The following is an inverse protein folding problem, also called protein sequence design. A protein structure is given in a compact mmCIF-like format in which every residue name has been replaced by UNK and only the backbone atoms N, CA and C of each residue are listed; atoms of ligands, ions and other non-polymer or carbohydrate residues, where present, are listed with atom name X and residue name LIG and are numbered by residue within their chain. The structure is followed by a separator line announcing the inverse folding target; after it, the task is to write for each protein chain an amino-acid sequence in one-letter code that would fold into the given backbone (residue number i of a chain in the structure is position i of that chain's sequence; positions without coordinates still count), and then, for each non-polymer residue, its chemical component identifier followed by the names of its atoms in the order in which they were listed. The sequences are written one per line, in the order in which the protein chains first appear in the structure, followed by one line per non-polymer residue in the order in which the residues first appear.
data_IF_580524409473
#
_entry.id   IF_580524409473
#
_cell.length_a   1.000
_cell.length_b   1.000
_cell.length_c   1.000
_cell.angle_alpha   90.00
_cell.angle_beta   90.00
_cell.angle_gamma   90.00
#
_symmetry.space_group_name_H-M   'P 1'
#
loop_
_entity.id
_entity.type
_entity.pdbx_description
1 polymer ?
#
# COMPACT_ATOMS: atom_id res chain seq x y z
N UNK A 1 -9.07 20.63 32.02
CA UNK A 1 -9.64 19.25 32.12
C UNK A 1 -9.46 18.50 31.32
N UNK A 2 -7.94 17.79 30.88
CA UNK A 2 -7.77 17.29 29.43
C UNK A 2 -7.94 15.75 29.51
N UNK A 3 -8.99 15.35 28.39
CA UNK A 3 -9.19 13.91 27.96
C UNK A 3 -7.53 13.16 26.87
N UNK A 4 -6.81 13.14 27.46
CA UNK A 4 -5.91 12.59 26.90
C UNK A 4 -6.21 11.18 26.08
N UNK A 5 -6.37 11.55 24.76
CA UNK A 5 -6.72 10.37 23.92
C UNK A 5 -5.65 9.46 23.57
N UNK A 6 -6.08 8.20 24.45
CA UNK A 6 -5.05 6.61 24.34
C UNK A 6 -4.81 6.29 22.59
N UNK A 7 -3.80 6.82 22.04
CA UNK A 7 -3.58 6.12 20.85
C UNK A 7 -2.98 4.12 21.42
N UNK A 8 -3.94 3.44 19.95
CA UNK A 8 -3.87 2.18 20.82
C UNK A 8 -3.03 1.63 19.67
N UNK A 9 -1.99 2.21 19.40
CA UNK A 9 -0.93 1.58 18.10
C UNK A 9 0.09 0.79 18.29
N UNK A 10 0.75 0.49 19.19
CA UNK A 10 2.05 0.42 19.95
C UNK A 10 2.09 -0.75 20.12
N UNK A 11 0.83 -1.32 21.19
CA UNK A 11 0.79 -2.86 22.02
C UNK A 11 1.47 -4.22 21.28
N UNK A 12 1.12 -4.47 20.01
CA UNK A 12 1.93 -5.32 18.87
C UNK A 12 3.00 -5.55 18.83
N UNK A 13 3.55 -3.99 18.13
CA UNK A 13 4.99 -4.34 18.28
C UNK A 13 5.80 -4.54 19.21
N UNK A 14 5.31 -4.26 20.45
CA UNK A 14 5.94 -4.38 21.53
C UNK A 14 6.13 -5.94 22.18
N UNK A 15 5.43 -6.55 21.51
CA UNK A 15 4.88 -8.14 21.93
C UNK A 15 6.23 -8.70 21.13
N UNK A 16 6.50 -8.28 19.69
CA UNK A 16 7.03 -9.13 18.94
C UNK A 16 8.52 -8.99 19.38
N UNK A 17 8.90 -7.96 19.86
CA UNK A 17 10.35 -7.79 20.35
C UNK A 17 10.66 -8.21 21.85
N UNK A 18 9.55 -8.54 22.27
CA UNK A 18 10.13 -9.50 23.72
C UNK A 18 10.06 -10.73 23.12
N UNK A 19 8.96 -11.75 22.44
CA UNK A 19 9.21 -12.57 21.86
C UNK A 19 11.24 -13.05 21.21
N UNK A 20 11.52 -11.81 20.60
CA UNK A 20 12.54 -12.14 19.61
C UNK A 20 13.92 -12.37 20.66
N UNK A 21 13.82 -12.13 21.82
CA UNK A 21 15.06 -12.05 22.49
C UNK A 21 15.05 -13.22 23.93
N UNK A 22 13.61 -14.53 23.58
CA UNK A 22 13.99 -15.36 24.85
C UNK A 22 14.26 -16.43 23.66
N UNK A 23 14.93 -17.57 24.71
CA UNK A 23 15.04 -19.26 24.30
C UNK A 23 13.61 -19.97 24.01
N UNK A 24 12.46 -19.32 23.83
CA UNK A 24 10.79 -19.07 23.89
C UNK A 24 10.82 -19.27 22.40
N UNK A 25 11.91 -19.09 21.32
CA UNK A 25 11.71 -18.60 20.02
C UNK A 25 11.05 -19.71 19.18
N UNK A 26 10.77 -20.72 19.46
CA UNK A 26 10.16 -21.84 18.78
C UNK A 26 8.94 -22.73 19.04
N UNK A 27 8.06 -22.38 20.28
CA UNK A 27 6.78 -22.14 21.20
C UNK A 27 5.85 -20.69 19.99
N UNK A 28 6.96 -19.57 19.89
CA UNK A 28 6.68 -18.38 19.77
C UNK A 28 6.53 -18.20 17.72
N UNK A 29 7.17 -19.20 17.40
CA UNK A 29 7.38 -18.81 16.08
C UNK A 29 5.98 -20.20 15.45
N UNK A 30 5.86 -20.84 16.27
CA UNK A 30 4.68 -22.15 16.10
C UNK A 30 3.35 -21.07 15.67
N UNK A 31 3.00 -20.48 16.86
CA UNK A 31 2.03 -19.22 17.45
C UNK A 31 1.67 -18.93 16.48
N UNK A 32 2.91 -17.59 16.03
CA UNK A 32 2.65 -16.83 15.33
C UNK A 32 3.17 -17.26 13.38
N UNK A 33 3.04 -18.22 13.15
CA UNK A 33 2.85 -19.10 12.09
C UNK A 33 1.40 -19.13 11.85
N UNK A 34 0.67 -19.98 13.18
CA UNK A 34 -0.61 -19.99 13.09
C UNK A 34 -1.33 -19.20 13.10
N UNK A 35 -1.07 -17.72 13.47
CA UNK A 35 -1.96 -16.63 13.74
C UNK A 35 -1.88 -15.37 12.07
N UNK A 36 -0.35 -16.14 11.52
CA UNK A 36 -0.33 -15.65 10.38
C UNK A 36 -0.83 -16.40 9.39
N UNK A 37 -1.37 -18.12 9.18
CA UNK A 37 -2.13 -18.76 8.47
C UNK A 37 -3.42 -18.23 8.88
N UNK A 38 -4.00 -17.94 10.40
CA UNK A 38 -5.75 -17.96 10.26
C UNK A 38 -5.96 -16.67 9.33
N UNK A 39 -4.83 -15.47 9.92
CA UNK A 39 -5.33 -14.06 9.60
C UNK A 39 -5.00 -13.85 7.97
N UNK A 40 -4.18 -15.06 7.04
CA UNK A 40 -4.63 -14.53 5.97
C UNK A 40 -5.87 -15.01 4.99
N UNK A 41 -5.64 -13.37 4.25
CA UNK A 41 -7.13 -13.61 3.46
C UNK A 41 -7.53 -15.42 3.02
N UNK A 42 -8.80 -15.75 2.67
CA UNK A 42 -9.26 -17.06 2.65
C UNK A 42 -8.94 -17.11 0.83
N UNK A 43 -9.54 -15.74 0.01
CA UNK A 43 -9.29 -15.16 -1.51
C UNK A 43 -7.54 -15.98 -1.61
N UNK A 44 -7.00 -15.75 -0.67
CA UNK A 44 -5.30 -15.42 -1.52
C UNK A 44 -5.19 -17.21 -0.91
N UNK A 45 -5.69 -18.13 -0.48
CA UNK A 45 -5.59 -19.70 -0.26
C UNK A 45 -5.45 -20.27 -1.73
N UNK A 46 -4.85 -21.66 -1.79
CA UNK A 46 -4.87 -22.35 -2.81
C UNK A 46 -6.72 -22.96 -3.02
N UNK A 47 -6.86 -22.69 -5.01
CA UNK A 47 -8.39 -23.24 -4.89
C UNK A 47 -9.10 -22.00 -5.20
N UNK A 48 -8.25 -20.59 -5.23
CA UNK A 48 -9.27 -19.55 -5.47
C UNK A 48 -9.34 -19.03 -6.77
N UNK A 49 -10.60 -18.86 -7.61
CA UNK A 49 -11.06 -18.79 -8.52
C UNK A 49 -10.40 -17.29 -9.48
N UNK A 50 -9.64 -16.44 -8.32
CA UNK A 50 -9.53 -15.04 -9.04
C UNK A 50 -8.31 -15.02 -9.63
N UNK A 51 -8.22 -14.35 -10.36
CA UNK A 51 -7.31 -13.86 -11.14
C UNK A 51 -5.94 -13.62 -10.74
N UNK A 52 -4.85 -13.34 -10.95
CA UNK A 52 -3.54 -12.98 -10.26
C UNK A 52 -3.77 -11.21 -9.81
N UNK A 53 -4.52 -10.66 -10.87
CA UNK A 53 -4.76 -8.76 -10.43
C UNK A 53 -5.01 -8.80 -9.29
N UNK A 54 -6.28 -9.50 -8.93
CA UNK A 54 -7.75 -9.40 -7.94
C UNK A 54 -6.63 -10.36 -6.51
N UNK A 55 -6.21 -11.44 -7.02
CA UNK A 55 -5.28 -11.69 -5.80
C UNK A 55 -3.90 -10.35 -5.34
N UNK A 56 -3.79 -10.17 -6.60
CA UNK A 56 -2.85 -9.05 -6.00
C UNK A 56 -2.75 -7.75 -5.34
N UNK A 57 -4.26 -7.37 -5.50
CA UNK A 57 -5.70 -6.21 -4.89
C UNK A 57 -5.12 -6.69 -3.51
N UNK A 58 -6.07 -7.77 -3.49
CA UNK A 58 -6.21 -8.28 -2.11
C UNK A 58 -5.21 -8.37 -1.10
N UNK A 59 -3.80 -9.11 -2.06
CA UNK A 59 -2.70 -8.87 -0.89
C UNK A 59 -2.13 -7.60 -0.68
N UNK A 60 -2.08 -6.51 -1.52
CA UNK A 60 -1.80 -5.47 -1.60
C UNK A 60 -2.74 -4.63 -0.23
N UNK A 61 -3.95 -4.46 0.26
CA UNK A 61 -4.67 -4.37 0.75
C UNK A 61 -4.68 -5.01 2.30
N UNK A 62 -4.80 -6.17 2.22
CA UNK A 62 -4.37 -6.50 3.66
C UNK A 62 -2.59 -6.26 3.87
N UNK A 63 -1.84 -6.37 3.45
CA UNK A 63 -0.63 -5.74 3.60
C UNK A 63 -0.91 -4.20 4.31
N UNK A 64 -1.44 -3.32 3.76
CA UNK A 64 -1.77 -1.98 4.25
C UNK A 64 -2.85 -1.51 5.10
N UNK A 65 -3.71 -2.59 5.64
CA UNK A 65 -4.57 -2.52 6.52
C UNK A 65 -4.54 -3.44 7.51
N UNK A 66 -3.24 -4.51 7.72
CA UNK A 66 -3.68 -5.45 8.73
C UNK A 66 -1.98 -4.68 9.60
N UNK A 67 -2.33 -3.90 10.80
CA UNK A 67 -0.93 -3.57 11.31
C UNK A 67 0.02 -4.38 11.88
N UNK A 68 0.04 -6.03 11.97
CA UNK A 68 0.57 -6.75 12.29
C UNK A 68 1.61 -6.79 11.23
N UNK A 69 1.84 -6.49 10.57
CA UNK A 69 2.86 -7.10 9.12
C UNK A 69 4.15 -6.77 9.85
N UNK A 70 4.44 -5.08 10.37
CA UNK A 70 5.76 -4.68 10.45
C UNK A 70 6.41 -5.55 11.64
N UNK A 71 5.38 -6.57 12.74
CA UNK A 71 6.25 -7.45 13.67
C UNK A 71 6.48 -8.62 12.83
N UNK A 72 5.81 -9.21 11.82
CA UNK A 72 5.88 -10.77 11.24
C UNK A 72 7.10 -9.92 10.44
N UNK A 73 7.78 -9.21 9.48
CA UNK A 73 8.54 -8.70 8.50
C UNK A 73 10.04 -8.80 9.41
N UNK A 74 9.70 -8.26 10.72
CA UNK A 74 10.95 -7.74 11.68
C UNK A 74 10.88 -9.31 11.82
N UNK A 75 10.37 -10.26 12.59
CA UNK A 75 10.55 -11.56 13.16
C UNK A 75 11.19 -12.39 12.30
N UNK A 76 10.47 -12.61 10.87
CA UNK A 76 10.77 -13.54 9.52
C UNK A 76 11.61 -13.24 8.91
N UNK A 77 11.58 -11.51 8.56
CA UNK A 77 12.33 -11.02 7.26
C UNK A 77 14.00 -10.82 7.70
N UNK A 78 14.55 -10.69 8.69
CA UNK A 78 15.83 -11.01 9.16
C UNK A 78 16.22 -12.27 8.50
N UNK A 79 17.88 -12.66 8.44
CA UNK A 79 18.58 -13.28 8.32
C UNK A 79 18.86 -13.72 9.26
N UNK A 80 17.46 -13.86 10.51
CA UNK A 80 18.12 -14.55 11.54
C UNK A 80 17.69 -16.08 11.98
N UNK A 81 18.38 -16.78 12.55
CA UNK A 81 17.87 -18.40 13.05
C UNK A 81 15.88 -18.79 13.00
N UNK A 82 15.22 -17.77 13.27
CA UNK A 82 13.74 -17.15 12.93
C UNK A 82 13.64 -17.81 11.16
N UNK A 83 14.04 -17.58 10.29
CA UNK A 83 14.00 -18.30 8.62
C UNK A 83 14.21 -19.71 8.87
N UNK A 84 15.79 -20.05 9.14
CA UNK A 84 15.45 -21.66 9.37
C UNK A 84 14.29 -21.95 10.24
N UNK A 85 13.17 -21.58 10.76
CA UNK A 85 12.08 -22.20 11.52
C UNK A 85 11.04 -21.86 10.65
N UNK A 86 10.80 -21.31 9.89
CA UNK A 86 9.84 -21.05 8.28
C UNK A 86 9.86 -22.16 7.89
N UNK A 87 10.87 -23.05 7.70
CA UNK A 87 10.71 -24.16 6.95
C UNK A 87 10.38 -25.31 7.22
N UNK A 88 10.35 -25.53 8.65
CA UNK A 88 9.39 -26.23 9.48
C UNK A 88 7.93 -25.90 9.60
N UNK A 89 7.48 -24.78 8.50
CA UNK A 89 6.30 -24.41 8.81
C UNK A 89 5.60 -23.72 7.35
N UNK A 90 6.04 -24.85 6.18
CA UNK A 90 5.47 -24.38 4.88
C UNK A 90 4.44 -23.65 4.30
N UNK A 91 3.16 -23.50 4.89
CA UNK A 91 2.63 -22.31 4.64
C UNK A 91 2.65 -21.13 4.98
N UNK A 92 3.03 -20.84 6.08
CA UNK A 92 3.69 -19.92 6.73
C UNK A 92 4.94 -18.55 5.78
N UNK A 93 5.47 -19.67 5.76
CA UNK A 93 6.91 -19.36 4.77
C UNK A 93 6.57 -19.49 2.91
N UNK A 94 5.18 -19.93 2.43
CA UNK A 94 4.54 -19.41 1.58
C UNK A 94 4.37 -17.95 1.26
N UNK A 95 3.49 -17.49 2.67
CA UNK A 95 2.28 -16.58 2.89
C UNK A 95 3.61 -14.99 3.32
N UNK A 96 4.81 -15.58 3.74
CA UNK A 96 5.52 -14.46 3.91
C UNK A 96 6.41 -14.43 2.80
N UNK A 97 6.99 -15.16 1.88
CA UNK A 97 7.59 -15.41 0.47
C UNK A 97 6.90 -13.84 -0.34
N UNK A 98 5.29 -14.56 -0.44
CA UNK A 98 4.59 -13.66 -1.27
C UNK A 98 4.40 -12.02 -0.65
N UNK A 99 4.13 -11.95 0.57
CA UNK A 99 3.80 -10.73 1.11
C UNK A 99 5.13 -10.05 0.74
N UNK A 100 6.82 -10.63 1.39
CA UNK A 100 7.93 -9.74 0.93
C UNK A 100 8.12 -9.49 -1.24
N UNK A 101 7.53 -10.54 -1.73
CA UNK A 101 7.77 -10.26 -3.26
C UNK A 101 6.69 -9.24 -3.80
N UNK A 102 5.36 -8.99 -2.89
CA UNK A 102 4.61 -7.98 -3.26
C UNK A 102 5.10 -6.73 -2.74
N UNK A 103 5.32 -6.65 -1.51
CA UNK A 103 6.13 -5.25 -1.32
C UNK A 103 7.20 -4.85 -1.71
N UNK A 104 8.08 -5.99 -2.21
CA UNK A 104 9.26 -5.80 -3.16
C UNK A 104 9.01 -5.40 -4.27
N UNK A 105 8.40 -5.43 -5.06
CA UNK A 105 7.75 -5.05 -6.33
C UNK A 105 6.86 -3.88 -6.11
N UNK A 106 6.18 -3.52 -4.91
CA UNK A 106 5.55 -2.24 -4.72
C UNK A 106 6.57 -1.03 -4.52
N UNK A 107 7.90 -1.74 -4.11
CA UNK A 107 8.71 -0.43 -3.17
C UNK A 107 9.10 -0.42 -4.61
N UNK A 108 9.32 -1.00 -5.97
CA UNK A 108 10.16 -0.83 -7.24
C UNK A 108 9.18 -0.15 -7.87
N UNK A 109 8.07 0.06 -7.69
CA UNK A 109 6.98 0.05 -8.69
C UNK A 109 6.85 1.79 -8.08
N UNK A 110 7.12 2.19 -7.19
CA UNK A 110 7.29 3.91 -6.67
C UNK A 110 8.19 4.58 -6.82
N UNK A 111 9.50 3.73 -6.79
CA UNK A 111 11.00 4.18 -7.50
C UNK A 111 10.95 4.32 -8.36
N UNK A 112 10.95 3.38 -9.40
CA UNK A 112 10.87 3.48 -11.07
C UNK A 112 9.60 4.46 -11.49
N UNK A 113 8.78 4.71 -10.67
CA UNK A 113 7.50 5.76 -11.23
C UNK A 113 6.84 4.81 -12.26
N UNK A 114 6.63 3.76 -11.86
CA UNK A 114 5.31 2.64 -12.19
C UNK A 114 4.12 2.74 -11.76
N UNK A 115 4.11 2.83 -10.57
CA UNK A 115 2.75 2.66 -10.32
C UNK A 115 1.47 3.47 -10.40
N UNK A 116 0.75 2.44 -10.49
CA UNK A 116 -0.66 3.58 -11.14
C UNK A 116 -1.30 4.60 -10.54
N UNK A 117 -1.94 5.29 -10.93
CA UNK A 117 -2.78 6.09 -9.93
C UNK A 117 -3.37 5.46 -8.82
N UNK A 118 -4.37 4.13 -9.02
CA UNK A 118 -5.23 3.71 -8.24
C UNK A 118 -4.48 2.83 -7.08
N UNK A 119 -3.24 2.69 -7.20
CA UNK A 119 -2.40 2.28 -6.61
C UNK A 119 -1.93 3.20 -5.17
N UNK A 120 -1.07 3.93 -5.76
CA UNK A 120 -0.98 5.56 -5.31
C UNK A 120 -1.68 6.06 -4.25
N UNK A 121 -3.08 6.02 -5.08
CA UNK A 121 -4.37 6.31 -4.01
C UNK A 121 -4.51 5.82 -3.08
N UNK A 122 -4.06 4.52 -2.84
CA UNK A 122 -4.85 3.50 -1.60
C UNK A 122 -3.10 3.38 -0.86
N UNK A 123 -2.33 3.60 -1.32
CA UNK A 123 -0.85 4.04 -0.71
C UNK A 123 -0.94 5.23 0.46
N UNK A 124 -1.48 6.20 -0.26
CA UNK A 124 -1.55 7.77 0.31
C UNK A 124 -2.54 7.67 1.43
N UNK A 125 -3.70 6.82 1.17
CA UNK A 125 -4.44 6.47 2.43
C UNK A 125 -3.65 5.61 3.75
N UNK A 126 -3.09 4.44 3.01
CA UNK A 126 -2.60 3.80 4.10
C UNK A 126 -0.87 4.67 4.42
N UNK A 127 -0.82 5.70 4.10
CA UNK A 127 0.72 5.83 3.99
C UNK A 127 2.06 5.68 5.23
N UNK A 128 1.05 5.70 6.45
CA UNK A 128 2.19 5.56 8.07
C UNK A 128 2.25 3.93 7.74
N UNK A 129 1.28 3.19 7.24
CA UNK A 129 1.95 1.39 7.07
C UNK A 129 2.48 1.72 6.17
N UNK A 130 2.36 1.90 4.98
CA UNK A 130 3.51 1.72 3.83
C UNK A 130 4.84 2.34 4.13
N UNK A 131 5.31 3.47 4.85
CA UNK A 131 6.19 3.75 4.87
C UNK A 131 7.12 3.08 6.27
N UNK A 132 6.14 2.47 7.08
CA UNK A 132 6.98 1.48 7.83
C UNK A 132 7.31 0.28 7.48
N UNK A 133 6.64 -0.62 6.18
CA UNK A 133 6.82 -1.49 5.96
C UNK A 133 8.09 -1.78 5.07
N UNK A 134 8.20 -0.25 4.41
CA UNK A 134 9.19 -0.16 3.43
C UNK A 134 10.80 -0.11 4.12
N UNK A 135 10.31 1.15 5.24
CA UNK A 135 11.47 1.32 5.76
C UNK A 135 12.38 -0.30 6.95
N UNK A 136 11.26 -0.95 7.09
CA UNK A 136 11.30 -2.36 7.72
C UNK A 136 12.22 -3.80 6.58
N UNK A 137 11.07 -3.37 5.01
CA UNK A 137 12.19 -4.06 3.97
C UNK A 137 13.54 -3.24 3.84
N UNK A 138 13.81 -2.09 4.10
CA UNK A 138 15.19 -1.44 3.32
C UNK A 138 15.61 -1.72 4.57
N UNK A 139 15.73 -1.94 5.50
CA UNK A 139 16.45 -2.60 7.45
C UNK A 139 16.61 -4.34 6.84
N UNK A 140 15.69 -5.16 5.98
CA UNK A 140 16.07 -6.53 5.96
C UNK A 140 16.92 -6.64 4.83
N UNK A 141 17.07 -6.04 3.89
CA UNK A 141 17.84 -5.84 2.58
C UNK A 141 18.82 -5.09 2.92
N UNK A 142 19.13 -4.48 3.64
CA UNK A 142 20.42 -3.37 3.60
C UNK A 142 20.55 -2.48 2.53
N UNK A 143 19.35 -1.71 2.07
CA UNK A 143 19.30 -1.07 0.71
C UNK A 143 19.49 0.44 1.68
N UNK A 144 20.09 1.47 0.80
CA UNK A 144 20.33 2.62 1.01
C UNK A 144 19.60 3.65 1.07
N UNK A 145 18.30 3.39 -0.25
CA UNK A 145 17.77 4.26 -0.72
C UNK A 145 16.33 4.53 0.17
N UNK A 146 16.36 5.68 0.32
CA UNK A 146 14.75 6.17 1.16
C UNK A 146 13.34 6.08 0.72
N UNK A 147 12.92 4.94 0.48
CA UNK A 147 11.16 5.05 0.14
C UNK A 147 10.51 5.95 0.26
N UNK A 148 10.64 6.66 1.39
CA UNK A 148 10.07 8.05 1.85
C UNK A 148 9.83 9.32 0.72
N UNK A 149 11.14 9.06 0.07
CA UNK A 149 11.37 10.13 -0.71
C UNK A 149 10.90 9.93 -2.07
N UNK A 150 11.05 8.56 -2.75
CA UNK A 150 9.94 8.22 -3.38
C UNK A 150 9.10 8.08 -3.61
N UNK A 151 8.12 7.34 -2.61
CA UNK A 151 6.68 7.87 -2.40
C UNK A 151 6.44 9.49 -2.41
N UNK A 152 7.10 10.61 -1.41
CA UNK A 152 6.70 11.97 -1.32
C UNK A 152 6.84 12.51 -2.53
N UNK A 153 7.39 12.34 -3.26
CA UNK A 153 7.77 13.22 -4.84
C UNK A 153 6.29 12.03 -5.88
N UNK A 154 5.99 10.75 -5.65
CA UNK A 154 5.19 10.44 -6.02
C UNK A 154 3.44 11.08 -5.56
N UNK A 155 3.32 11.14 -4.67
CA UNK A 155 2.20 11.92 -3.99
C UNK A 155 2.13 13.51 -4.72
N UNK A 156 3.56 14.01 -4.84
CA UNK A 156 3.61 15.72 -5.40
C UNK A 156 3.06 15.32 -6.74
N UNK A 157 3.69 14.49 -7.41
CA UNK A 157 3.55 14.35 -9.01
C UNK A 157 1.84 14.34 -8.66
N UNK A 158 1.19 13.30 -8.46
CA UNK A 158 0.10 12.88 -8.18
C UNK A 158 -1.29 13.92 -8.46
N UNK A 159 -0.81 15.02 -6.96
CA UNK A 159 -1.36 16.18 -6.90
C UNK A 159 -1.44 17.14 -8.04
N UNK A 160 -0.36 17.37 -8.48
CA UNK A 160 0.23 17.96 -9.86
C UNK A 160 -0.80 17.54 -10.93
N UNK A 161 -0.81 16.86 -11.15
CA UNK A 161 -1.49 15.88 -12.21
C UNK A 161 -2.96 15.91 -11.97
N UNK A 162 -3.17 16.01 -11.06
CA UNK A 162 -5.08 16.42 -11.02
C UNK A 162 -5.27 18.00 -10.42
N UNK A 163 -4.40 18.84 -10.22
CA UNK A 163 -4.49 20.46 -10.75
C UNK A 163 -4.45 20.59 -11.95
N UNK A 164 -3.69 20.04 -12.62
CA UNK A 164 -3.87 20.25 -14.46
C UNK A 164 -4.95 19.45 -14.92
N UNK A 165 -5.85 18.50 -14.61
CA UNK A 165 -6.86 18.19 -15.19
C UNK A 165 -7.99 18.67 -14.72
N UNK A 166 -8.15 19.30 -13.58
CA UNK A 166 -9.09 20.04 -13.35
C UNK A 166 -8.81 21.55 -13.78
N UNK A 167 -7.67 21.90 -14.27
CA UNK A 167 -7.57 23.33 -14.64
C UNK A 167 -8.01 22.87 -16.26
N UNK A 168 -7.94 21.82 -17.01
CA UNK A 168 -8.79 21.15 -18.74
C UNK A 168 -9.79 21.49 -18.50
N UNK A 169 -10.24 20.59 -17.32
CA UNK A 169 -11.93 20.41 -17.15
C UNK A 169 -12.40 21.60 -17.49
N UNK A 170 -11.86 22.91 -16.32
CA UNK A 170 -12.59 23.94 -16.45
C UNK A 170 -12.47 24.90 -17.62
N UNK A 171 -11.54 24.80 -18.23
CA UNK A 171 -11.27 25.29 -19.91
C UNK A 171 -12.22 24.86 -20.76
N UNK A 172 -12.27 23.27 -21.22
CA UNK A 172 -13.71 22.61 -21.89
C UNK A 172 -14.33 23.35 -21.41
N UNK A 173 -15.09 23.35 -20.36
CA UNK A 173 -16.24 23.93 -20.18
C UNK A 173 -16.69 25.24 -20.26
N UNK A 174 -15.84 25.88 -19.78
CA UNK A 174 -16.01 27.57 -20.03
C UNK A 174 -15.71 27.35 -22.13
N UNK A 175 -15.15 27.09 -22.90
CA UNK A 175 -15.03 26.63 -24.26
C UNK A 175 -16.39 26.20 -24.47
N UNK A 176 -17.29 25.17 -24.11
CA UNK A 176 -18.30 24.25 -24.42
C UNK A 176 -19.37 25.65 -24.47
N UNK A 177 -19.31 26.54 -23.20
CA UNK A 177 -20.14 27.49 -23.03
C UNK A 177 -20.09 28.67 -23.94
N UNK A 178 -19.34 29.05 -24.25
CA UNK A 178 -18.38 29.89 -25.35
C UNK A 178 -18.61 30.17 -26.70
N UNK A 179 -18.89 28.63 -27.34
CA UNK A 179 -19.31 28.34 -28.58
C UNK A 179 -21.00 28.05 -28.52
N UNK A 180 -21.68 27.35 -27.70
CA UNK A 180 -22.67 27.72 -27.47
C UNK A 180 -23.62 28.86 -27.32
N UNK A 181 -22.44 30.02 -26.85
CA UNK A 181 -23.01 31.75 -27.03
C UNK A 181 -23.30 32.01 -28.06
N UNK A 182 -22.18 31.85 -29.17
CA UNK A 182 -21.66 32.13 -29.90
C UNK A 182 -22.85 31.56 -31.31
N UNK A 183 -23.53 30.32 -30.99
CA UNK A 183 -24.30 29.71 -31.83
C UNK A 183 -25.57 30.11 -31.79
N UNK A 184 -25.73 30.65 -30.83
CA UNK A 184 -27.56 31.44 -30.28
C UNK A 184 -27.06 32.84 -30.85
N UNK A 185 -25.86 33.29 -30.76
CA UNK A 185 -26.01 35.12 -30.99
C UNK A 185 -25.78 34.61 -32.89
N UNK A 186 -25.41 33.49 -33.90
CA UNK A 186 -25.46 33.70 -35.11
C UNK A 186 -26.60 33.48 -35.72
N UNK A 187 -27.65 32.65 -34.51
CA UNK A 187 -28.62 32.23 -34.54
C UNK A 187 -29.90 33.64 -34.95
N UNK A 188 -29.39 34.34 -33.35
CA UNK A 188 -30.31 35.90 -33.70
C UNK A 188 -30.07 36.56 -34.49
N UNK A 189 -28.93 36.78 -34.73
CA UNK A 189 -28.55 37.77 -35.70
C UNK A 189 -29.15 37.09 -37.40
N UNK A 190 -29.48 36.07 -37.64
CA UNK A 190 -29.67 35.23 -38.55
C UNK A 190 -31.42 35.56 -38.72
N UNK A 191 -32.18 35.36 -37.59
CA UNK A 191 -33.12 36.09 -37.54
C UNK A 191 -33.97 37.46 -37.85
N UNK A 192 -33.10 37.92 -37.59
CA UNK A 192 -33.49 39.77 -37.32
C UNK A 192 -32.81 40.67 -38.46
N UNK A 193 -32.24 39.70 -39.90
CA UNK A 193 -31.97 40.31 -40.79
C UNK A 193 -32.60 39.84 -42.23
N UNK A 194 -33.91 39.19 -42.14
CA UNK A 194 -35.01 39.29 -43.02
C UNK A 194 -35.86 40.15 -42.77
#
# INVERSE_FOLDING_TARGET
MDKKQRSMDGHGEQTFNYLNKNSVQEKCSRLLGAMLNKSWPLELKEGSQLNDKEKEKILLNHLLTWSTWPGFLKFFGSSSSSKDKLTKQGACRMIMARAESCLDNLIKSVENGNVTVGTLKVLEKHSNQFLKLGEIHQMNRKVSVSVKNYFSQRLRELKEFFTLRDHLECFIRFNDKFTSGISLTNYIFSEYSK
#
